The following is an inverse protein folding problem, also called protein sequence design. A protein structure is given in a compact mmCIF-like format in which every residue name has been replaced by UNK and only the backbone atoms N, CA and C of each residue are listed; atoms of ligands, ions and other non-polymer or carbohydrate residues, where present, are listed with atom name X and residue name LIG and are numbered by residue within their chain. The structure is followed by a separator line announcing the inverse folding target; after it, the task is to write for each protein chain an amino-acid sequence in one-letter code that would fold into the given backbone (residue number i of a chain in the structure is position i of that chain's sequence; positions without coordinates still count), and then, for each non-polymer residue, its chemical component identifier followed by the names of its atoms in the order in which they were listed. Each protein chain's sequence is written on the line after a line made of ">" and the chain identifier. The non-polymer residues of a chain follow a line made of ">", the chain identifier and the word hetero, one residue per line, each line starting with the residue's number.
data_IF_805498712835
#
_entry.id   IF_805498712835
#
_cell.length_a   1.000
_cell.length_b   1.000
_cell.length_c   1.000
_cell.angle_alpha   90.00
_cell.angle_beta   90.00
_cell.angle_gamma   90.00
#
_symmetry.space_group_name_H-M   'P 1'
#
loop_
_entity.id
_entity.type
_entity.pdbx_description
1 polymer ?
#
# COMPACT_ATOMS: atom_id res chain seq x y z
N UNK A 1 -15.47 46.78 -18.98
CA UNK A 1 -16.10 46.14 -19.31
C UNK A 1 -16.32 44.63 -17.99
N UNK A 2 -17.49 44.22 -17.99
CA UNK A 2 -18.23 43.73 -16.68
C UNK A 2 -16.96 42.70 -16.53
N UNK A 3 -16.97 41.85 -15.75
CA UNK A 3 -16.21 40.27 -15.13
C UNK A 3 -17.57 39.43 -15.64
N UNK A 4 -16.61 38.94 -16.81
CA UNK A 4 -17.50 37.44 -17.42
C UNK A 4 -17.47 36.32 -16.49
N UNK A 5 -17.20 36.30 -15.09
CA UNK A 5 -17.62 34.92 -14.08
C UNK A 5 -17.99 35.75 -12.96
N UNK A 6 -18.92 34.78 -12.10
CA UNK A 6 -19.10 35.36 -11.18
C UNK A 6 -19.24 34.08 -10.24
N UNK A 7 -18.94 34.15 -8.85
CA UNK A 7 -18.92 32.37 -7.83
C UNK A 7 -19.85 32.51 -7.04
N UNK A 8 -20.30 31.44 -6.84
CA UNK A 8 -21.97 31.16 -5.99
C UNK A 8 -21.14 31.54 -4.49
N UNK A 9 -22.07 32.25 -3.88
CA UNK A 9 -21.81 32.99 -2.59
C UNK A 9 -20.41 34.17 -2.36
N UNK A 10 -20.03 34.26 -3.35
CA UNK A 10 -19.24 36.22 -3.76
C UNK A 10 -19.65 36.88 -4.00
N UNK A 11 -19.79 38.31 -3.85
CA UNK A 11 -20.18 39.26 -4.19
C UNK A 11 -19.34 39.86 -5.86
N UNK A 12 -20.84 40.07 -6.67
CA UNK A 12 -20.47 40.37 -7.89
C UNK A 12 -21.07 42.03 -7.93
N UNK A 13 -19.98 42.75 -8.73
CA UNK A 13 -20.53 44.35 -8.91
C UNK A 13 -20.12 44.70 -10.41
N UNK A 14 -20.62 45.30 -10.96
CA UNK A 14 -20.34 46.03 -12.30
C UNK A 14 -21.17 46.80 -12.04
N UNK A 15 -20.21 48.65 -12.44
CA UNK A 15 -20.64 50.28 -12.61
C UNK A 15 -19.92 50.01 -14.24
N UNK A 16 -21.06 50.30 -14.74
CA UNK A 16 -20.92 51.20 -16.14
C UNK A 16 -20.35 52.61 -16.45
N UNK A 17 -19.16 53.16 -16.50
CA UNK A 17 -18.95 54.29 -16.65
C UNK A 17 -19.75 54.94 -17.91
N UNK A 18 -20.74 56.60 -17.90
CA UNK A 18 -21.37 56.73 -18.71
C UNK A 18 -21.37 58.76 -18.36
N UNK A 19 -21.08 58.95 -19.31
CA UNK A 19 -21.04 60.87 -19.50
C UNK A 19 -21.95 61.12 -20.68
N UNK A 20 -22.56 62.16 -20.13
CA UNK A 20 -23.47 63.17 -20.97
C UNK A 20 -22.80 64.33 -21.19
N UNK A 21 -22.18 64.78 -22.74
CA UNK A 21 -21.68 66.05 -22.82
C UNK A 21 -22.47 67.47 -22.67
N UNK A 22 -24.12 67.35 -22.72
CA UNK A 22 -24.33 68.60 -22.23
C UNK A 22 -25.03 68.52 -20.85
N UNK A 23 -24.53 67.46 -19.91
CA UNK A 23 -24.53 67.07 -18.82
C UNK A 23 -26.15 67.15 -18.45
N UNK A 24 -26.79 66.04 -19.11
CA UNK A 24 -28.13 65.83 -18.87
C UNK A 24 -27.77 64.39 -17.77
N UNK A 25 -29.41 64.49 -17.07
CA UNK A 25 -28.96 63.28 -15.95
C UNK A 25 -29.34 62.09 -16.97
N UNK A 26 -28.73 61.23 -16.84
CA UNK A 26 -28.37 59.75 -17.61
C UNK A 26 -29.56 58.49 -16.54
N UNK A 27 -30.34 57.99 -17.27
CA UNK A 27 -31.03 57.13 -16.61
C UNK A 27 -30.68 55.69 -17.21
N UNK A 28 -30.45 54.26 -16.53
CA UNK A 28 -29.81 52.55 -17.30
C UNK A 28 -31.10 52.28 -17.29
N UNK A 29 -30.84 51.05 -18.24
CA UNK A 29 -31.78 49.77 -18.16
C UNK A 29 -30.94 49.07 -18.47
N UNK A 30 -31.81 47.94 -18.06
CA UNK A 30 -30.70 46.38 -18.45
C UNK A 30 -31.89 45.16 -18.79
N UNK A 31 -31.30 44.78 -20.12
CA UNK A 31 -32.40 43.27 -20.42
C UNK A 31 -31.10 41.93 -20.46
N UNK A 32 -32.10 40.94 -20.04
CA UNK A 32 -31.80 39.79 -19.78
C UNK A 32 -31.25 39.46 -18.58
N UNK A 33 -31.39 40.62 -17.89
CA UNK A 33 -30.98 40.74 -16.31
C UNK A 33 -30.88 39.33 -15.19
N UNK A 34 -29.52 38.55 -14.78
CA UNK A 34 -29.28 37.70 -14.21
C UNK A 34 -30.43 37.94 -13.05
N UNK A 35 -30.92 36.61 -12.37
CA UNK A 35 -31.98 36.38 -11.45
C UNK A 35 -31.56 36.41 -10.65
N UNK A 36 -30.42 36.48 -9.96
CA UNK A 36 -29.52 36.52 -8.84
C UNK A 36 -28.82 38.21 -8.85
N UNK A 37 -29.22 38.97 -9.83
CA UNK A 37 -28.68 39.72 -9.48
C UNK A 37 -29.64 41.43 -9.58
N UNK A 38 -29.47 42.33 -8.79
CA UNK A 38 -30.45 43.52 -8.79
C UNK A 38 -29.34 44.76 -9.59
N UNK A 39 -30.31 45.59 -10.16
CA UNK A 39 -29.93 46.98 -11.14
C UNK A 39 -30.46 47.90 -10.32
N UNK A 40 -29.69 49.05 -10.43
CA UNK A 40 -29.64 50.16 -9.89
C UNK A 40 -29.97 51.11 -11.44
N UNK A 41 -31.30 51.78 -11.74
CA UNK A 41 -31.62 52.27 -12.89
C UNK A 41 -31.05 53.66 -12.60
N UNK A 42 -30.33 54.52 -11.72
CA UNK A 42 -30.02 55.74 -11.51
C UNK A 42 -28.24 55.83 -11.91
N UNK A 43 -27.75 54.56 -11.60
CA UNK A 43 -26.06 54.17 -11.50
C UNK A 43 -25.40 53.43 -12.61
N UNK A 44 -26.97 52.53 -13.28
CA UNK A 44 -26.18 51.41 -14.33
C UNK A 44 -25.95 50.25 -13.67
N UNK A 45 -25.46 50.39 -12.18
CA UNK A 45 -24.79 49.59 -11.62
C UNK A 45 -25.50 47.93 -11.69
N UNK A 46 -24.62 46.72 -11.44
CA UNK A 46 -25.59 45.39 -11.54
C UNK A 46 -24.86 44.62 -10.55
N UNK A 47 -25.34 44.58 -9.51
CA UNK A 47 -24.52 43.92 -8.07
C UNK A 47 -25.46 42.62 -7.96
N UNK A 48 -24.99 41.77 -7.12
CA UNK A 48 -25.75 40.73 -6.19
C UNK A 48 -24.55 39.25 -6.07
N UNK A 49 -25.13 38.62 -5.57
CA UNK A 49 -24.65 37.21 -5.02
C UNK A 49 -25.39 35.97 -5.40
N UNK A 50 -24.34 35.26 -6.37
CA UNK A 50 -25.10 34.23 -6.62
C UNK A 50 -25.44 33.06 -6.03
N UNK A 51 -26.17 32.52 -5.71
CA UNK A 51 -26.67 30.74 -5.07
C UNK A 51 -25.96 29.83 -6.14
N UNK A 52 -26.02 28.32 -5.28
CA UNK A 52 -26.30 27.32 -5.80
C UNK A 52 -27.00 27.14 -7.36
N UNK A 53 -28.17 27.20 -7.14
CA UNK A 53 -29.25 27.33 -8.00
C UNK A 53 -29.28 28.07 -9.13
N UNK A 54 -27.88 29.06 -9.29
CA UNK A 54 -27.56 29.69 -10.38
C UNK A 54 -26.54 29.65 -11.33
N UNK A 55 -25.64 28.26 -10.80
CA UNK A 55 -24.59 27.73 -11.38
C UNK A 55 -25.43 27.92 -13.06
N UNK A 56 -24.58 28.52 -14.17
CA UNK A 56 -24.62 28.41 -15.52
C UNK A 56 -24.12 30.11 -15.80
N UNK A 57 -24.37 29.82 -17.22
CA UNK A 57 -24.02 30.85 -17.81
C UNK A 57 -25.65 32.14 -18.13
N UNK A 58 -25.61 33.56 -17.78
CA UNK A 58 -26.06 33.94 -18.15
C UNK A 58 -25.74 34.82 -19.02
N UNK A 59 -26.51 35.51 -20.34
CA UNK A 59 -26.03 35.74 -21.70
C UNK A 59 -26.81 36.47 -22.27
N UNK A 60 -26.25 37.37 -23.09
CA UNK A 60 -26.75 38.34 -23.71
C UNK A 60 -27.57 39.55 -23.21
N UNK A 61 -26.57 40.02 -21.88
CA UNK A 61 -27.22 40.81 -20.93
C UNK A 61 -26.38 41.90 -21.77
N UNK A 62 -27.90 43.12 -21.50
CA UNK A 62 -27.72 44.71 -22.35
C UNK A 62 -27.43 45.60 -21.37
N UNK A 63 -26.42 46.70 -21.20
CA UNK A 63 -27.30 47.63 -20.56
C UNK A 63 -27.22 49.07 -21.54
N UNK A 64 -27.94 49.64 -21.30
CA UNK A 64 -28.03 51.00 -22.34
C UNK A 64 -28.41 52.07 -21.12
N UNK A 65 -27.95 53.30 -21.80
CA UNK A 65 -27.72 54.22 -20.94
C UNK A 65 -28.69 55.24 -21.62
N UNK A 66 -29.38 56.42 -21.25
CA UNK A 66 -30.41 57.27 -21.95
C UNK A 66 -30.60 58.63 -21.44
N UNK A 67 -30.23 59.69 -22.13
CA UNK A 67 -30.51 61.30 -21.54
C UNK A 67 -32.17 62.00 -21.83
N UNK A 68 -32.79 60.91 -22.39
CA UNK A 68 -34.71 60.83 -22.25
C UNK A 68 -34.88 61.28 -24.08
N UNK A 69 -33.41 61.17 -24.78
CA UNK A 69 -33.66 62.25 -25.92
C UNK A 69 -33.15 60.77 -27.06
N UNK A 70 -31.55 60.51 -26.47
CA UNK A 70 -31.06 59.45 -27.04
C UNK A 70 -30.50 58.40 -26.33
N UNK A 71 -29.93 57.36 -26.99
CA UNK A 71 -29.52 55.90 -25.88
C UNK A 71 -28.10 55.68 -26.41
N UNK A 72 -27.44 54.82 -25.48
CA UNK A 72 -26.07 54.33 -25.79
C UNK A 72 -26.48 52.76 -25.24
N UNK A 73 -26.09 52.13 -25.75
CA UNK A 73 -25.85 50.89 -25.64
C UNK A 73 -24.38 50.12 -25.27
N UNK A 74 -24.21 49.39 -24.15
CA UNK A 74 -23.03 48.19 -24.21
C UNK A 74 -22.78 47.36 -24.71
N UNK A 75 -22.00 46.45 -25.68
CA UNK A 75 -22.15 45.43 -26.76
C UNK A 75 -22.57 44.41 -25.48
N UNK A 76 -23.66 43.42 -25.55
CA UNK A 76 -23.87 42.61 -25.17
C UNK A 76 -23.36 41.12 -24.90
N UNK A 77 -23.14 41.34 -22.95
CA UNK A 77 -22.08 40.28 -22.52
C UNK A 77 -22.76 39.17 -21.34
N UNK A 78 -22.02 38.27 -21.15
CA UNK A 78 -22.37 37.25 -20.45
C UNK A 78 -21.95 36.76 -19.47
N UNK A 79 -22.26 36.42 -17.85
CA UNK A 79 -21.94 36.24 -16.81
C UNK A 79 -21.91 34.45 -16.38
N UNK A 80 -20.65 33.86 -16.38
CA UNK A 80 -20.52 32.33 -16.11
C UNK A 80 -20.82 32.35 -14.90
N UNK A 81 -22.12 31.70 -14.28
CA UNK A 81 -21.87 31.50 -12.38
C UNK A 81 -21.08 29.87 -12.32
N UNK A 82 -19.76 29.98 -11.58
CA UNK A 82 -19.00 29.15 -11.29
C UNK A 82 -19.20 28.67 -9.70
N UNK A 83 -19.42 27.43 -9.61
CA UNK A 83 -19.26 27.08 -8.01
C UNK A 83 -18.52 27.49 -7.45
N UNK A 84 -18.61 27.85 -5.61
CA UNK A 84 -17.77 27.98 -5.02
C UNK A 84 -16.19 27.03 -4.72
N UNK A 85 -15.23 27.52 -4.21
CA UNK A 85 -14.16 26.51 -4.60
C UNK A 85 -14.25 25.63 -3.12
N UNK A 86 -14.62 24.12 -3.42
CA UNK A 86 -14.79 23.54 -2.20
C UNK A 86 -13.03 23.16 -1.72
N UNK A 87 -13.41 23.66 -0.28
CA UNK A 87 -12.72 23.57 1.01
C UNK A 87 -11.23 22.26 0.34
N UNK A 88 -10.11 22.28 0.36
CA UNK A 88 -9.49 20.97 0.68
C UNK A 88 -9.27 20.07 2.12
N UNK A 89 -10.16 18.98 1.89
CA UNK A 89 -10.51 17.83 3.19
C UNK A 89 -8.82 17.01 3.03
N UNK A 90 -8.64 16.54 4.19
CA UNK A 90 -7.09 16.03 4.02
C UNK A 90 -7.26 14.50 3.93
N UNK A 91 -6.72 13.46 3.04
CA UNK A 91 -6.86 12.25 2.84
C UNK A 91 -7.01 11.26 3.92
N UNK A 92 -7.42 10.39 3.84
CA UNK A 92 -7.62 9.07 4.78
C UNK A 92 -7.10 7.95 4.82
N UNK A 93 -6.05 7.14 5.09
CA UNK A 93 -5.26 5.96 4.88
C UNK A 93 -5.97 5.06 6.42
N UNK A 94 -5.51 3.72 6.02
CA UNK A 94 -5.57 2.70 7.19
C UNK A 94 -4.62 1.72 6.73
N UNK A 95 -4.52 0.86 7.64
CA UNK A 95 -4.25 -0.47 7.71
C UNK A 95 -3.59 -0.87 8.57
N UNK A 96 -2.96 -2.53 8.52
CA UNK A 96 -2.12 -2.76 9.53
C UNK A 96 -1.08 -3.50 9.00
N UNK A 97 0.29 -3.39 9.03
CA UNK A 97 1.60 -3.91 8.74
C UNK A 97 1.78 -5.23 9.55
N UNK A 98 1.90 -6.19 8.98
CA UNK A 98 2.78 -7.30 9.23
C UNK A 98 3.69 -7.11 9.83
N UNK A 99 3.89 -7.62 11.61
CA UNK A 99 4.61 -7.27 11.93
C UNK A 99 6.28 -7.65 12.73
N UNK A 100 6.04 -8.90 11.47
CA UNK A 100 7.65 -9.84 11.54
C UNK A 100 7.34 -10.65 9.96
N UNK A 101 8.39 -11.23 9.89
CA UNK A 101 8.72 -12.00 8.96
C UNK A 101 9.72 -12.91 8.63
N UNK A 102 9.54 -13.81 8.26
CA UNK A 102 10.94 -14.83 8.30
C UNK A 102 11.72 -14.53 7.05
N UNK A 103 13.06 -14.59 7.10
CA UNK A 103 14.06 -14.20 5.78
C UNK A 103 14.08 -15.32 4.58
N UNK A 104 14.15 -14.96 3.54
CA UNK A 104 13.31 -15.88 2.76
C UNK A 104 12.05 -15.60 2.26
N UNK A 105 11.12 -15.06 3.00
CA UNK A 105 10.05 -14.94 2.63
C UNK A 105 9.54 -13.87 2.41
N UNK A 106 8.34 -13.64 0.91
CA UNK A 106 8.16 -12.43 0.70
C UNK A 106 7.01 -11.64 1.45
N UNK A 107 7.25 -10.47 1.97
CA UNK A 107 6.86 -9.32 2.49
C UNK A 107 5.92 -8.61 1.58
N UNK A 108 4.96 -8.36 1.79
CA UNK A 108 4.08 -7.33 1.25
C UNK A 108 2.75 -6.57 2.46
N UNK A 109 2.84 -5.55 2.29
CA UNK A 109 1.71 -4.52 2.96
C UNK A 109 1.62 -3.42 2.06
N UNK A 110 0.22 -3.13 1.47
CA UNK A 110 -0.31 -1.68 0.75
C UNK A 110 -1.19 -1.29 1.89
N UNK A 111 -1.41 0.03 2.26
CA UNK A 111 -2.29 0.58 2.82
C UNK A 111 -3.88 1.04 2.26
N UNK A 112 -4.64 1.15 2.65
CA UNK A 112 -6.41 1.74 2.26
C UNK A 112 -6.16 3.24 2.24
N UNK A 113 -6.16 4.14 1.08
CA UNK A 113 -6.34 5.41 1.39
C UNK A 113 -7.30 5.75 0.35
N UNK A 114 -8.09 6.67 0.23
CA UNK A 114 -8.83 7.62 0.28
C UNK A 114 -8.80 9.46 0.31
N UNK A 115 -9.07 10.08 -0.90
CA UNK A 115 -9.71 11.48 -0.81
C UNK A 115 -10.78 11.55 -0.89
N UNK A 116 -11.59 12.57 0.25
CA UNK A 116 -12.91 13.02 0.27
C UNK A 116 -13.44 13.83 -1.01
N UNK A 117 -11.89 14.81 -1.03
CA UNK A 117 -12.44 15.58 -2.65
C UNK A 117 -12.22 14.80 -3.91
N UNK A 118 -11.79 13.64 -3.77
CA UNK A 118 -10.99 13.09 -5.13
C UNK A 118 -9.86 12.79 -5.82
N UNK A 119 -8.69 14.20 -4.67
CA UNK A 119 -7.66 14.42 -5.06
C UNK A 119 -6.87 13.35 -4.98
N UNK A 120 -5.75 13.56 -6.17
CA UNK A 120 -5.18 12.55 -6.72
C UNK A 120 -4.13 12.06 -5.42
N UNK A 121 -3.91 10.91 -4.94
CA UNK A 121 -2.47 10.53 -3.58
C UNK A 121 -1.89 10.57 -4.09
N UNK A 122 -0.76 10.87 -3.73
CA UNK A 122 1.05 10.25 -3.62
C UNK A 122 1.12 9.91 -2.31
N UNK A 123 1.98 8.60 -2.59
CA UNK A 123 2.41 7.77 -0.83
C UNK A 123 4.37 8.17 -0.66
N UNK A 124 4.28 8.30 0.30
CA UNK A 124 6.46 8.81 0.76
C UNK A 124 6.39 7.60 2.43
N UNK A 125 7.76 6.86 2.19
CA UNK A 125 7.99 6.08 3.62
C UNK A 125 9.19 6.71 4.04
N UNK A 126 9.43 6.73 5.07
CA UNK A 126 10.57 6.72 6.22
C UNK A 126 11.09 5.38 6.81
N UNK A 127 11.99 5.50 7.11
CA UNK A 127 12.60 4.25 7.85
C UNK A 127 12.26 3.00 7.04
N UNK A 128 12.41 2.98 6.12
CA UNK A 128 12.02 1.87 4.79
C UNK A 128 13.47 1.27 4.75
N UNK A 129 13.24 -0.43 5.25
CA UNK A 129 14.46 -1.40 5.42
C UNK A 129 14.99 -1.58 4.10
N UNK A 130 16.55 -1.41 3.88
CA UNK A 130 17.07 -1.72 2.85
C UNK A 130 16.72 -2.89 1.65
N UNK A 131 16.26 -4.15 2.18
CA UNK A 131 15.69 -5.49 1.86
C UNK A 131 14.09 -4.87 0.69
N UNK A 132 13.53 -3.70 1.01
CA UNK A 132 12.28 -3.58 1.40
C UNK A 132 12.21 -1.96 0.16
N UNK A 133 11.14 -2.97 -1.32
CA UNK A 133 10.63 -1.66 -1.89
C UNK A 133 9.77 -0.91 -1.79
N UNK A 134 9.72 0.21 -2.26
CA UNK A 134 8.29 0.99 -1.33
C UNK A 134 7.19 2.27 -3.27
N UNK A 135 6.55 1.42 -3.33
CA UNK A 135 5.96 2.32 -4.62
C UNK A 135 4.79 3.65 -4.26
N UNK A 136 5.39 4.76 -4.68
CA UNK A 136 4.61 6.05 -4.46
C UNK A 136 3.38 6.09 -4.93
N UNK A 137 2.94 5.37 -5.98
CA UNK A 137 1.64 5.50 -6.77
C UNK A 137 0.46 5.24 -5.75
N UNK A 138 0.78 3.54 -4.65
CA UNK A 138 -0.03 2.22 -4.53
C UNK A 138 0.22 2.74 -2.70
N UNK A 139 1.30 2.92 -2.48
CA UNK A 139 2.14 2.95 -1.11
C UNK A 139 2.53 1.75 -0.28
N UNK A 140 2.36 0.44 -1.59
CA UNK A 140 2.83 -0.67 -1.30
C UNK A 140 4.30 -1.00 -0.69
N UNK A 141 4.68 -1.53 0.31
CA UNK A 141 5.93 -1.86 0.90
C UNK A 141 6.08 -3.41 0.35
N UNK A 142 6.99 -3.66 -0.15
CA UNK A 142 7.27 -5.19 -0.48
C UNK A 142 8.67 -5.78 -0.21
N UNK A 143 8.88 -6.34 -0.23
CA UNK A 143 10.35 -7.11 -0.78
C UNK A 143 10.72 -8.47 0.24
N UNK A 144 11.63 -8.80 -0.33
CA UNK A 144 12.05 -10.51 0.87
C UNK A 144 13.47 -10.27 1.24
N UNK A 145 13.38 -10.17 2.77
CA UNK A 145 14.75 -10.16 3.66
C UNK A 145 15.77 -11.03 3.22
N UNK A 146 16.63 -11.39 2.69
CA UNK A 146 17.86 -12.49 3.28
C UNK A 146 18.04 -12.61 4.78
N UNK A 147 18.66 -14.19 4.84
CA UNK A 147 19.71 -14.04 6.06
C UNK A 147 20.37 -12.76 6.70
N UNK A 148 20.80 -12.11 6.24
CA UNK A 148 21.60 -11.06 6.86
C UNK A 148 20.95 -10.11 7.25
N UNK A 149 19.65 -10.09 6.45
CA UNK A 149 18.84 -8.85 7.30
C UNK A 149 17.89 -9.04 8.24
N UNK A 150 18.08 -10.27 9.15
CA UNK A 150 18.07 -10.54 10.45
C UNK A 150 17.55 -9.90 11.44
N UNK A 151 16.72 -9.11 11.89
CA UNK A 151 16.59 -8.00 12.87
C UNK A 151 15.60 -7.09 12.95
N UNK A 152 15.42 -6.07 13.70
CA UNK A 152 14.42 -5.11 13.56
C UNK A 152 14.83 -3.66 13.16
N UNK A 153 13.51 -3.89 11.98
CA UNK A 153 13.60 -2.03 11.30
C UNK A 153 12.23 -1.23 12.33
N UNK A 154 12.78 -0.38 12.57
CA UNK A 154 11.73 0.81 13.58
C UNK A 154 11.31 1.83 12.92
N UNK A 155 10.47 2.46 13.37
CA UNK A 155 10.30 3.62 13.18
C UNK A 155 9.90 3.90 11.44
N UNK A 156 9.12 3.04 11.42
CA UNK A 156 8.77 2.95 9.48
C UNK A 156 7.40 3.86 9.20
N UNK A 157 7.14 4.52 8.60
CA UNK A 157 6.41 5.59 8.70
C UNK A 157 5.58 6.08 7.06
N UNK A 158 4.25 5.22 6.79
CA UNK A 158 3.98 5.85 5.30
C UNK A 158 3.40 6.66 5.52
N UNK A 159 2.80 7.89 4.71
CA UNK A 159 2.50 8.99 4.63
C UNK A 159 1.59 8.89 2.68
N UNK A 160 0.67 9.93 3.09
CA UNK A 160 -0.14 10.10 1.74
C UNK A 160 -0.50 11.28 1.75
N UNK A 161 -0.34 11.86 1.01
CA UNK A 161 -0.69 13.27 0.54
C UNK A 161 -1.34 13.70 -0.66
N UNK A 162 -2.72 14.86 -0.71
CA UNK A 162 -3.61 15.31 -1.64
C UNK A 162 -2.62 16.49 -2.52
N UNK A 163 -1.64 16.68 -2.26
CA UNK A 163 -0.77 18.05 -2.73
C UNK A 163 -1.07 19.12 -2.10
N UNK A 164 -1.47 18.73 -1.27
CA UNK A 164 -2.08 20.12 -0.55
C UNK A 164 -1.85 19.86 1.59
N UNK A 165 -2.37 18.71 1.74
CA UNK A 165 -2.19 18.30 3.17
C UNK A 165 -1.13 16.51 2.91
N UNK A 166 -1.04 16.33 4.14
CA UNK A 166 -0.45 14.88 4.49
C UNK A 166 -0.95 14.41 6.03
N UNK A 167 -1.41 13.17 5.75
CA UNK A 167 -1.37 12.36 7.11
C UNK A 167 -0.95 10.97 7.19
N UNK A 168 -0.30 10.52 7.93
CA UNK A 168 0.61 9.32 8.19
C UNK A 168 -0.25 8.38 9.10
N UNK A 169 0.14 6.74 8.51
CA UNK A 169 -0.12 5.62 9.48
C UNK A 169 0.53 5.63 10.82
N UNK A 170 0.19 5.54 11.72
CA UNK A 170 0.92 5.06 13.04
C UNK A 170 2.55 4.21 12.61
N UNK A 171 3.47 4.75 13.45
CA UNK A 171 4.88 4.66 13.23
C UNK A 171 4.80 2.93 13.47
N UNK A 172 5.36 1.63 12.62
CA UNK A 172 5.39 1.36 12.66
C UNK A 172 6.92 0.23 12.71
N UNK A 173 7.04 -0.96 13.47
CA UNK A 173 8.05 -1.93 13.22
C UNK A 173 8.39 -3.31 12.53
N UNK A 174 8.95 -3.81 11.69
CA UNK A 174 9.38 -5.21 11.43
C UNK A 174 10.36 -5.73 12.21
N UNK A 175 10.33 -7.06 12.06
CA UNK A 175 10.84 -8.22 12.52
C UNK A 175 10.69 -8.65 11.58
N UNK A 176 12.67 -9.17 11.36
CA UNK A 176 12.74 -10.26 10.07
C UNK A 176 13.82 -11.47 11.84
N UNK A 177 13.14 -12.31 11.32
CA UNK A 177 13.41 -13.61 11.99
C UNK A 177 14.11 -14.67 11.05
N UNK A 178 14.78 -15.83 11.69
CA UNK A 178 15.24 -16.72 11.06
C UNK A 178 14.82 -18.04 11.66
N UNK A 179 14.81 -18.78 10.08
CA UNK A 179 13.99 -20.47 10.55
C UNK A 179 15.67 -20.75 11.17
N UNK A 180 15.08 -21.61 12.80
CA UNK A 180 16.23 -22.06 13.66
C UNK A 180 16.03 -23.80 13.07
N UNK A 181 17.32 -23.93 12.15
CA UNK A 181 17.07 -25.79 11.98
C UNK A 181 17.27 -26.13 13.67
N UNK A 182 16.61 -27.41 13.59
CA UNK A 182 17.30 -28.08 14.64
C UNK A 182 17.96 -29.22 14.53
N UNK A 183 18.24 -30.57 15.66
CA UNK A 183 18.57 -31.88 15.23
C UNK A 183 17.99 -33.13 15.73
N UNK A 184 18.03 -33.88 15.47
CA UNK A 184 17.48 -35.28 15.86
C UNK A 184 18.63 -36.64 16.37
N UNK A 185 18.49 -36.65 17.53
CA UNK A 185 19.70 -38.15 18.28
C UNK A 185 18.63 -39.48 17.65
N UNK A 186 19.14 -40.05 16.90
CA UNK A 186 18.67 -41.62 16.23
C UNK A 186 19.88 -42.47 17.60
N UNK A 187 19.51 -43.31 18.45
CA UNK A 187 20.11 -44.23 19.28
C UNK A 187 19.43 -45.56 18.52
N UNK A 188 20.53 -46.92 18.62
CA UNK A 188 19.84 -48.31 18.11
C UNK A 188 21.03 -49.11 18.89
N UNK A 189 20.40 -50.47 19.01
CA UNK A 189 21.25 -51.24 19.58
C UNK A 189 22.04 -51.55 18.58
N UNK A 190 23.38 -52.47 18.44
CA UNK A 190 23.96 -52.91 17.22
C UNK A 190 23.71 -54.58 17.12
N UNK A 191 23.41 -54.75 15.94
CA UNK A 191 23.60 -56.64 15.95
C UNK A 191 24.40 -56.97 15.91
N UNK A 192 24.26 -58.54 17.06
CA UNK A 192 25.41 -58.91 17.04
C UNK A 192 25.46 -60.80 16.43
N UNK A 193 23.87 -60.51 15.55
CA UNK A 193 23.51 -61.97 14.85
C UNK A 193 23.26 -61.76 13.48
N UNK A 194 23.53 -62.73 12.52
CA UNK A 194 22.91 -62.64 11.22
C UNK A 194 21.96 -62.91 11.68
N UNK A 195 20.45 -62.94 10.21
CA UNK A 195 19.18 -63.46 10.08
C UNK A 195 19.26 -64.81 10.00
N UNK A 196 20.11 -65.85 9.85
CA UNK A 196 20.63 -67.14 10.12
C UNK A 196 20.81 -67.35 11.55
N UNK A 197 21.47 -66.74 12.77
CA UNK A 197 21.16 -66.83 13.90
C UNK A 197 22.66 -67.04 13.46
N UNK A 198 23.96 -66.81 13.51
CA UNK A 198 25.23 -67.01 13.05
C UNK A 198 25.70 -65.67 13.81
N UNK A 199 26.82 -65.38 14.22
CA UNK A 199 27.54 -64.60 14.73
C UNK A 199 27.67 -63.52 13.59
N UNK A 200 27.64 -61.99 14.13
CA UNK A 200 27.83 -61.19 12.82
C UNK A 200 29.35 -60.27 13.37
N UNK A 201 30.15 -61.34 12.60
CA UNK A 201 31.56 -60.65 12.76
C UNK A 201 32.33 -59.60 12.17
N UNK A 202 31.51 -59.21 10.73
CA UNK A 202 32.26 -58.06 9.70
C UNK A 202 30.71 -57.39 9.34
N UNK A 203 30.40 -56.73 11.00
CA UNK A 203 29.96 -55.24 10.52
C UNK A 203 30.91 -54.43 10.38
N UNK A 204 30.03 -53.35 9.39
CA UNK A 204 31.22 -52.47 9.08
C UNK A 204 30.74 -50.78 9.56
N UNK A 205 29.60 -50.59 9.58
CA UNK A 205 28.56 -49.34 10.08
C UNK A 205 26.66 -49.78 9.91
N UNK A 206 26.86 -48.44 9.96
CA UNK A 206 25.41 -48.04 9.49
C UNK A 206 25.11 -46.83 8.85
N UNK A 207 23.81 -47.09 7.80
CA UNK A 207 23.14 -45.78 6.79
C UNK A 207 21.99 -45.46 7.59
N UNK A 208 22.32 -44.62 7.70
CA UNK A 208 20.71 -43.89 8.97
C UNK A 208 19.84 -42.95 7.25
N UNK A 209 18.73 -43.34 6.87
CA UNK A 209 18.17 -42.61 5.82
C UNK A 209 16.87 -41.56 6.44
N UNK A 210 16.70 -40.97 6.21
CA UNK A 210 15.44 -39.37 6.42
C UNK A 210 15.51 -38.91 5.68
N UNK A 211 14.20 -38.49 5.98
CA UNK A 211 13.42 -37.02 4.87
C UNK A 211 12.00 -37.03 5.60
N UNK A 212 10.95 -35.70 5.65
CA UNK A 212 9.99 -35.50 5.72
C UNK A 212 8.42 -36.31 5.85
N UNK A 213 8.83 -37.08 4.25
CA UNK A 213 8.06 -38.33 4.53
C UNK A 213 8.00 -39.57 4.84
N UNK A 214 7.11 -39.88 5.65
CA UNK A 214 7.69 -41.55 5.93
C UNK A 214 7.96 -42.91 5.14
N UNK A 215 7.31 -42.19 3.43
CA UNK A 215 7.38 -42.93 2.15
C UNK A 215 8.42 -43.07 1.29
N UNK A 216 9.21 -42.07 1.81
CA UNK A 216 10.27 -41.80 1.06
C UNK A 216 11.67 -40.65 1.39
N UNK A 217 11.84 -41.73 2.43
CA UNK A 217 13.49 -41.03 2.94
C UNK A 217 14.55 -40.74 1.81
N UNK A 218 14.51 -39.68 1.54
CA UNK A 218 15.50 -39.67 0.31
C UNK A 218 16.96 -38.99 0.84
N UNK A 219 17.22 -38.63 1.70
CA UNK A 219 18.55 -38.27 2.30
C UNK A 219 19.01 -39.26 3.61
N UNK A 220 20.64 -39.49 3.19
CA UNK A 220 20.59 -40.45 3.89
C UNK A 220 22.28 -40.13 5.03
N UNK A 221 23.15 -40.62 5.89
CA UNK A 221 24.20 -40.33 6.15
C UNK A 221 24.68 -41.91 6.47
N UNK A 222 25.84 -42.06 6.53
CA UNK A 222 26.72 -43.35 6.24
C UNK A 222 27.41 -43.61 7.17
N UNK A 223 27.72 -44.19 8.37
CA UNK A 223 28.59 -44.24 9.57
C UNK A 223 29.35 -45.19 9.80
N UNK A 224 30.57 -45.35 8.81
CA UNK A 224 32.14 -46.66 8.89
C UNK A 224 32.45 -46.75 10.30
N UNK A 225 31.57 -46.90 11.28
CA UNK A 225 31.81 -47.22 12.76
C UNK A 225 30.87 -48.20 13.16
N UNK A 226 31.12 -49.56 13.44
CA UNK A 226 30.15 -50.58 13.66
C UNK A 226 30.17 -49.96 15.53
N UNK A 227 30.50 -49.57 16.09
CA UNK A 227 30.97 -50.00 17.94
C UNK A 227 29.97 -48.53 18.05
N UNK A 228 29.39 -47.40 17.14
CA UNK A 228 27.96 -46.28 17.26
C UNK A 228 27.13 -47.06 17.68
N UNK A 229 26.67 -46.00 18.92
CA UNK A 229 24.96 -46.53 19.46
C UNK A 229 24.16 -45.77 18.92
N UNK A 230 24.76 -44.32 18.77
CA UNK A 230 24.02 -43.01 18.74
C UNK A 230 24.65 -42.17 17.35
N UNK A 231 23.81 -41.01 16.29
CA UNK A 231 24.08 -40.23 15.64
C UNK A 231 23.10 -38.95 16.24
N UNK A 232 23.59 -38.20 15.69
CA UNK A 232 22.75 -36.67 15.93
C UNK A 232 22.95 -36.19 14.38
N UNK A 233 21.71 -36.39 13.77
CA UNK A 233 21.31 -35.69 11.96
C UNK A 233 21.28 -34.40 12.64
N UNK A 234 21.96 -33.45 11.71
CA UNK A 234 21.84 -31.63 12.30
C UNK A 234 21.16 -30.92 11.18
N UNK A 235 21.03 -29.35 11.02
CA UNK A 235 20.38 -28.85 10.15
C UNK A 235 18.85 -29.35 9.78
N UNK A 236 17.97 -29.78 10.14
CA UNK A 236 16.99 -30.24 10.17
C UNK A 236 16.30 -28.69 10.19
N UNK A 237 15.48 -28.74 9.06
CA UNK A 237 14.11 -27.77 9.25
C UNK A 237 13.07 -27.79 9.93
N UNK A 238 12.50 -26.87 10.14
CA UNK A 238 11.14 -27.40 10.77
C UNK A 238 10.04 -27.73 10.10
N UNK A 239 10.11 -29.59 10.32
CA UNK A 239 9.11 -30.13 9.74
C UNK A 239 8.99 -31.60 10.90
N UNK A 240 8.03 -32.37 10.80
CA UNK A 240 8.04 -33.69 10.97
C UNK A 240 8.94 -34.33 10.32
N UNK A 241 10.50 -34.85 10.92
CA UNK A 241 11.63 -35.94 10.07
C UNK A 241 11.05 -37.12 10.37
N UNK A 242 11.33 -38.02 9.28
CA UNK A 242 11.30 -39.78 9.89
C UNK A 242 12.51 -39.95 9.28
N UNK A 243 12.89 -41.13 10.40
CA UNK A 243 14.06 -41.99 10.35
C UNK A 243 14.20 -43.62 10.15
N UNK A 244 14.92 -44.11 9.53
CA UNK A 244 15.35 -45.24 9.32
C UNK A 244 16.78 -45.81 8.69
N UNK A 245 16.89 -47.03 9.56
CA UNK A 245 18.46 -47.07 9.17
C UNK A 245 18.72 -49.08 9.10
N UNK A 246 19.73 -49.15 8.52
CA UNK A 246 20.62 -50.13 7.65
C UNK A 246 22.24 -50.40 8.55
N UNK A 247 22.21 -51.15 8.63
CA UNK A 247 23.43 -51.97 9.02
C UNK A 247 24.06 -52.71 7.96
N UNK A 248 25.85 -52.34 7.40
CA UNK A 248 26.22 -52.54 6.32
C UNK A 248 27.39 -53.35 6.70
N UNK A 249 27.62 -54.65 6.12
CA UNK A 249 28.94 -55.42 6.24
C UNK A 249 30.00 -54.96 5.44
N UNK A 250 31.29 -55.62 5.62
CA UNK A 250 32.42 -55.24 5.06
C UNK A 250 32.75 -55.12 3.38
N UNK A 251 31.38 -56.08 2.87
CA UNK A 251 31.52 -57.04 1.69
C UNK A 251 30.54 -55.51 1.10
N UNK A 252 30.05 -54.43 1.42
CA UNK A 252 28.82 -53.43 1.52
C UNK A 252 27.28 -54.02 1.58
N UNK A 253 27.18 -55.77 1.43
CA UNK A 253 25.86 -55.97 1.65
C UNK A 253 24.76 -55.22 3.14
N UNK A 254 23.96 -54.56 2.76
CA UNK A 254 22.95 -53.65 3.92
C UNK A 254 21.86 -55.05 4.23
N UNK A 255 21.55 -54.61 6.09
CA UNK A 255 20.45 -55.23 6.61
C UNK A 255 19.22 -55.02 5.53
N UNK A 256 18.03 -55.53 6.17
CA UNK A 256 16.55 -54.95 5.98
C UNK A 256 16.26 -53.42 7.13
N UNK A 257 15.58 -52.64 6.22
CA UNK A 257 15.64 -51.52 6.82
C UNK A 257 14.66 -51.81 8.27
N UNK A 258 15.23 -50.86 9.53
CA UNK A 258 14.74 -51.06 10.81
C UNK A 258 12.96 -50.42 11.10
N UNK A 259 12.42 -50.28 12.03
CA UNK A 259 11.46 -49.41 12.10
C UNK A 259 11.87 -48.01 11.71
N UNK A 260 10.76 -47.52 11.04
CA UNK A 260 10.56 -45.67 10.84
C UNK A 260 10.44 -45.25 12.48
N UNK A 261 10.89 -44.21 12.99
CA UNK A 261 10.37 -43.38 14.05
C UNK A 261 10.79 -41.49 13.42
N UNK A 262 10.07 -40.91 14.18
CA UNK A 262 10.06 -39.71 13.71
C UNK A 262 10.21 -38.80 15.24
N UNK A 263 10.48 -37.23 14.37
CA UNK A 263 10.52 -35.71 15.84
C UNK A 263 10.55 -34.70 14.50
N UNK A 264 9.54 -34.31 14.94
CA UNK A 264 9.10 -33.00 15.05
C UNK A 264 10.31 -32.13 15.50
N UNK A 265 10.71 -31.46 14.51
CA UNK A 265 11.34 -30.05 14.22
C UNK A 265 10.62 -28.65 14.82
N UNK A 266 10.81 -27.92 15.12
CA UNK A 266 9.67 -26.47 15.53
C UNK A 266 10.76 -25.19 15.47
#
# INVERSE_FOLDING_TARGET
>A
VPAATAQVGAAYAFHPGASDADGDTLSFQISNRPTWASFDTASGSLTGTPASNNIGTNGNIVITASDGTASVSLPAFSIQVQAAPQANLPPVISGIPPASIVAGQAYSFQPSASDPNGDSLVFSISGKPAWATFNTSTGRLSGTPAPADVGTYNNIVIRVSDGTTMVALAAFSITVTQVTNGSATISWIPPTQNTDGSALTDLAGYRIYYGTSPSSLDQNVELSNPGLTSHIVQDLSPATWYFAMRSFRTDGTESEVSNTVSKAIL
#
